data_IF_369906834636
#
_entry.id   IF_369906834636
#
_cell.length_a   1.000
_cell.length_b   1.000
_cell.length_c   1.000
_cell.angle_alpha   90.00
_cell.angle_beta   90.00
_cell.angle_gamma   90.00
#
_symmetry.space_group_name_H-M   'P 1'
#
loop_
_entity.id
_entity.type
_entity.pdbx_description
1 polymer ?
#
# COMPACT_ATOMS: atom_id res chain seq x y z
N UNK A 1 0.33 25.56 -17.98
CA UNK A 1 0.30 24.18 -17.61
C UNK A 1 -0.83 24.18 -16.67
N UNK A 2 -1.01 22.82 -16.48
CA UNK A 2 -2.37 21.99 -16.29
C UNK A 2 -1.82 20.65 -15.71
N UNK A 3 -1.95 20.21 -14.74
CA UNK A 3 -1.44 19.11 -13.87
C UNK A 3 -2.56 17.98 -14.35
N UNK A 4 -2.04 17.00 -14.65
CA UNK A 4 -3.44 15.80 -15.52
C UNK A 4 -2.75 14.59 -14.62
N UNK A 5 -4.15 13.41 -14.53
CA UNK A 5 -3.01 12.50 -13.84
C UNK A 5 -3.73 11.20 -15.08
N UNK A 6 -2.69 10.66 -15.31
CA UNK A 6 -2.77 9.55 -16.53
C UNK A 6 -3.59 8.33 -15.81
N UNK A 7 -4.34 7.48 -16.37
CA UNK A 7 -5.28 6.43 -16.22
C UNK A 7 -4.43 5.00 -16.84
N UNK A 8 -3.98 5.19 -17.98
CA UNK A 8 -4.02 3.97 -19.19
C UNK A 8 -2.63 4.83 -19.70
N UNK A 9 -1.56 4.34 -20.15
CA UNK A 9 -0.30 4.42 -20.81
C UNK A 9 -1.06 4.91 -22.48
N UNK A 10 -0.49 5.67 -23.13
CA UNK A 10 -0.51 6.43 -24.04
C UNK A 10 0.18 7.41 -25.04
N UNK A 11 0.28 6.90 -26.10
CA UNK A 11 1.05 8.27 -27.29
C UNK A 11 0.47 9.03 -27.65
N UNK A 12 0.66 10.67 -27.59
CA UNK A 12 -0.09 11.77 -28.02
C UNK A 12 0.92 12.21 -29.22
N UNK A 13 0.09 12.09 -30.38
CA UNK A 13 0.54 12.91 -31.79
C UNK A 13 -0.05 14.05 -31.83
N UNK A 14 0.77 15.38 -31.68
CA UNK A 14 0.21 16.96 -32.41
C UNK A 14 0.10 17.23 -33.68
N UNK A 15 0.60 16.16 -34.28
CA UNK A 15 1.01 16.51 -35.85
C UNK A 15 2.18 16.79 -35.89
N UNK A 16 3.39 16.87 -35.08
CA UNK A 16 4.65 17.54 -34.95
C UNK A 16 5.59 17.05 -34.84
N UNK A 17 4.91 15.96 -33.28
CA UNK A 17 5.72 15.48 -32.48
C UNK A 17 4.80 14.36 -31.46
N UNK A 18 5.52 12.99 -31.18
CA UNK A 18 4.92 11.73 -30.19
C UNK A 18 5.53 12.30 -29.14
N UNK A 19 4.60 11.87 -28.15
CA UNK A 19 4.87 12.40 -26.55
C UNK A 19 4.42 11.06 -25.91
N UNK A 20 5.13 10.29 -25.43
CA UNK A 20 4.65 9.50 -24.52
C UNK A 20 4.03 9.26 -22.89
N UNK A 21 3.22 9.05 -22.44
CA UNK A 21 2.53 9.38 -21.13
C UNK A 21 2.93 8.10 -20.63
N UNK A 22 3.03 7.71 -19.31
CA UNK A 22 3.13 6.71 -18.21
C UNK A 22 1.64 7.28 -17.92
N UNK A 23 1.36 5.92 -16.53
CA UNK A 23 0.35 6.52 -15.68
C UNK A 23 0.70 7.26 -14.46
N UNK A 24 0.24 7.88 -14.09
CA UNK A 24 1.00 8.76 -13.15
C UNK A 24 0.59 10.34 -13.46
N UNK A 25 0.98 11.36 -12.74
CA UNK A 25 1.01 13.28 -12.96
C UNK A 25 1.90 13.69 -13.47
N UNK A 26 1.53 14.40 -14.66
CA UNK A 26 1.75 14.89 -16.02
C UNK A 26 1.77 16.53 -15.78
N UNK A 27 2.56 17.17 -15.91
CA UNK A 27 2.37 18.67 -16.47
C UNK A 27 2.50 19.13 -17.70
N UNK A 28 1.28 19.59 -18.39
CA UNK A 28 1.30 19.48 -19.22
C UNK A 28 0.81 20.83 -20.15
N UNK A 29 0.57 21.47 -20.95
CA UNK A 29 -0.08 22.13 -21.70
C UNK A 29 -1.75 22.38 -21.92
N UNK A 30 -2.60 23.82 -21.32
CA UNK A 30 -3.93 24.05 -21.06
C UNK A 30 -4.34 23.18 -22.73
N UNK A 31 -4.01 23.28 -23.90
CA UNK A 31 -4.97 22.85 -24.69
C UNK A 31 -4.54 20.95 -24.56
N UNK A 32 -3.41 20.69 -24.60
CA UNK A 32 -3.48 19.18 -24.40
C UNK A 32 -3.97 18.87 -23.30
N UNK A 33 -4.12 19.22 -22.12
CA UNK A 33 -5.24 18.94 -21.09
C UNK A 33 -6.71 19.01 -21.47
N UNK A 34 -6.91 20.07 -22.34
CA UNK A 34 -8.11 19.68 -23.02
C UNK A 34 -8.66 18.92 -24.05
N UNK A 35 -7.97 18.37 -24.77
CA UNK A 35 -8.05 17.57 -26.00
C UNK A 35 -8.39 16.57 -25.17
N UNK A 36 -9.21 15.77 -26.21
CA UNK A 36 -10.40 15.11 -26.11
C UNK A 36 -10.15 13.65 -25.96
N UNK A 37 -8.55 13.54 -26.50
CA UNK A 37 -7.73 12.06 -26.20
C UNK A 37 -7.20 11.47 -25.27
N UNK A 38 -6.66 12.78 -24.89
CA UNK A 38 -5.86 13.04 -23.59
C UNK A 38 -6.79 13.14 -22.02
N UNK A 39 -8.14 13.73 -22.46
CA UNK A 39 -9.49 13.37 -21.05
C UNK A 39 -9.30 11.90 -21.38
N UNK A 40 -9.61 11.45 -22.48
CA UNK A 40 -10.36 9.69 -22.27
C UNK A 40 -9.14 8.79 -21.82
N UNK A 41 -8.22 9.12 -21.77
CA UNK A 41 -7.20 8.15 -20.55
C UNK A 41 -6.25 8.99 -19.19
N UNK A 42 -6.99 10.06 -18.88
CA UNK A 42 -6.89 10.55 -17.74
C UNK A 42 -8.30 10.35 -16.96
N UNK A 43 -7.50 11.15 -15.26
CA UNK A 43 -8.71 11.03 -14.37
C UNK A 43 -9.34 12.79 -14.70
N UNK A 44 -11.22 11.76 -14.69
CA UNK A 44 -11.91 13.18 -15.10
C UNK A 44 -12.00 14.53 -13.91
N UNK A 45 -11.30 13.77 -12.26
CA UNK A 45 -11.26 15.43 -12.00
C UNK A 45 -9.52 15.76 -11.37
N UNK A 46 -8.72 14.32 -12.57
CA UNK A 46 -6.96 15.06 -12.45
C UNK A 46 -6.29 14.34 -11.39
N UNK A 47 -7.05 13.57 -9.95
CA UNK A 47 -6.66 13.42 -9.28
C UNK A 47 -6.11 11.89 -9.76
N UNK A 48 -5.15 11.28 -8.92
CA UNK A 48 -5.39 9.55 -8.70
C UNK A 48 -6.14 8.67 -8.21
N UNK A 49 -6.44 7.79 -8.68
CA UNK A 49 -7.32 6.81 -8.38
C UNK A 49 -7.41 6.21 -6.83
N UNK A 50 -8.51 6.69 -5.83
CA UNK A 50 -8.27 6.61 -4.95
C UNK A 50 -7.57 4.68 -4.37
N UNK A 51 -6.51 4.69 -3.95
CA UNK A 51 -6.15 3.29 -3.23
C UNK A 51 -7.12 2.34 -2.91
N UNK A 52 -7.63 1.71 -3.09
CA UNK A 52 -8.88 0.52 -2.98
C UNK A 52 -8.11 0.20 -1.47
N UNK A 53 -8.89 0.77 -0.44
CA UNK A 53 -8.01 -0.50 0.53
C UNK A 53 -8.52 -1.68 0.22
N UNK A 54 -7.11 -2.50 0.30
CA UNK A 54 -7.64 -3.89 0.31
C UNK A 54 -7.85 -4.80 1.61
N UNK A 55 -9.03 -5.36 2.04
CA UNK A 55 -9.68 -5.45 3.06
C UNK A 55 -8.82 -6.53 3.62
N UNK A 56 -8.01 -7.26 2.77
CA UNK A 56 -6.97 -7.82 3.46
C UNK A 56 -5.96 -7.56 4.39
N UNK A 57 -5.60 -6.59 4.01
CA UNK A 57 -4.67 -5.47 5.10
C UNK A 57 -5.19 -5.84 6.18
N UNK A 58 -6.51 -4.95 6.71
CA UNK A 58 -7.02 -5.52 8.18
C UNK A 58 -7.23 -6.62 8.79
N UNK A 59 -7.56 -7.01 7.83
CA UNK A 59 -7.85 -8.58 8.51
C UNK A 59 -5.91 -8.87 8.83
N UNK A 60 -4.52 -9.32 8.28
CA UNK A 60 -3.80 -9.46 8.29
C UNK A 60 -3.19 -8.48 9.77
N UNK A 61 -3.34 -7.31 9.76
CA UNK A 61 -3.10 -6.74 10.94
C UNK A 61 -3.93 -7.51 12.49
N UNK A 62 -5.54 -7.89 12.14
CA UNK A 62 -5.85 -8.45 13.40
C UNK A 62 -4.94 -9.85 13.36
N UNK A 63 -4.44 -10.28 12.52
CA UNK A 63 -3.30 -11.79 12.69
C UNK A 63 -2.25 -11.79 13.23
N UNK A 64 -1.88 -10.40 12.92
CA UNK A 64 -0.28 -10.24 13.68
C UNK A 64 -0.46 -9.82 15.19
N UNK A 65 -1.87 -8.67 15.04
CA UNK A 65 -2.03 -8.42 16.68
C UNK A 65 -2.49 -10.01 17.89
N UNK A 66 -3.36 -10.67 17.02
CA UNK A 66 -3.63 -12.20 17.71
C UNK A 66 -2.09 -12.94 17.97
N UNK A 67 -1.56 -12.96 16.90
CA UNK A 67 -0.21 -13.62 17.24
C UNK A 67 0.99 -12.79 18.29
N UNK A 68 0.58 -11.75 18.27
CA UNK A 68 1.75 -11.41 19.46
C UNK A 68 1.38 -11.03 20.40
N UNK A 69 -0.19 -11.37 20.84
CA UNK A 69 -0.70 -11.66 22.04
C UNK A 69 -0.39 -12.94 22.36
N UNK A 70 -0.89 -14.02 21.65
CA UNK A 70 -0.14 -15.38 22.05
C UNK A 70 1.04 -15.88 22.30
N UNK A 71 2.25 -15.43 21.51
CA UNK A 71 3.60 -15.18 21.80
C UNK A 71 3.77 -14.68 23.63
N UNK A 72 3.31 -13.38 23.57
CA UNK A 72 3.80 -13.25 24.66
C UNK A 72 3.31 -14.07 25.74
N UNK A 73 1.70 -14.41 26.03
CA UNK A 73 1.70 -15.87 26.65
C UNK A 73 2.54 -16.53 27.21
N UNK A 74 3.06 -17.51 25.31
CA UNK A 74 3.76 -18.43 25.64
C UNK A 74 5.10 -18.09 26.35
N UNK A 75 5.29 -17.29 26.41
CA UNK A 75 6.96 -16.45 26.94
C UNK A 75 6.48 -16.13 28.51
N UNK A 76 5.55 -15.89 28.63
CA UNK A 76 5.13 -15.94 30.02
C UNK A 76 4.80 -17.22 30.70
N UNK A 77 4.35 -18.37 30.14
CA UNK A 77 4.17 -19.72 30.28
C UNK A 77 5.69 -20.24 30.24
N UNK A 78 6.09 -20.13 29.84
CA UNK A 78 7.95 -20.42 29.74
C UNK A 78 8.79 -19.96 30.80
N UNK A 79 8.51 -18.49 30.66
CA UNK A 79 9.43 -18.24 31.90
C UNK A 79 9.08 -18.92 33.18
N UNK A 80 8.03 -18.76 33.51
CA UNK A 80 6.69 -19.65 34.65
C UNK A 80 7.51 -21.34 34.84
N UNK A 81 7.24 -22.07 33.97
CA UNK A 81 7.77 -23.14 33.58
C UNK A 81 9.28 -23.24 34.30
N UNK A 82 10.22 -22.49 33.42
CA UNK A 82 12.00 -22.36 34.00
C UNK A 82 11.93 -22.18 35.45
N UNK A 83 11.12 -21.67 35.91
CA UNK A 83 11.07 -21.19 37.71
C UNK A 83 11.06 -21.84 38.32
N UNK A 84 9.71 -23.00 37.92
CA UNK A 84 9.54 -23.91 38.50
C UNK A 84 10.10 -25.15 38.84
N UNK A 85 10.48 -25.66 37.50
CA UNK A 85 11.63 -26.43 37.14
C UNK A 85 13.17 -26.15 37.98
N UNK A 86 13.14 -25.42 38.66
CA UNK A 86 14.34 -24.58 38.93
C UNK A 86 13.84 -24.74 40.63
N UNK A 87 12.94 -24.62 41.16
CA UNK A 87 12.39 -24.40 42.52
C UNK A 87 12.61 -26.02 43.14
N UNK A 88 12.31 -26.89 42.14
CA UNK A 88 11.87 -27.99 42.08
C UNK A 88 13.33 -29.14 42.60
N UNK A 89 14.56 -28.79 41.55
CA UNK A 89 15.53 -29.37 41.73
C UNK A 89 16.60 -28.87 42.39
N UNK A 90 16.14 -27.61 43.42
CA UNK A 90 17.50 -27.42 45.00
C UNK A 90 16.29 -28.02 46.10
N UNK A 91 15.47 -28.22 46.47
CA UNK A 91 14.33 -29.59 47.26
C UNK A 91 14.79 -30.64 47.74
N UNK A 92 15.53 -31.18 46.85
CA UNK A 92 15.59 -32.53 47.14
C UNK A 92 17.42 -32.77 47.50
N UNK A 93 18.19 -31.71 47.49
CA UNK A 93 19.74 -32.12 48.00
C UNK A 93 19.57 -31.65 49.57
#
# INVERSE_FOLDING_TARGET
MKKIYVLTAFNFNDGASIRTFTPGFHDVESDMAEHWFVKAHCSPDGEAPAAEVDPRIAELETRVAEQTTRIAELETQLAEAKAHGKKQKSADA
#
